data_IF_388937855249
#
_entry.id   IF_388937855249
#
_cell.length_a   1.000
_cell.length_b   1.000
_cell.length_c   1.000
_cell.angle_alpha   90.00
_cell.angle_beta   90.00
_cell.angle_gamma   90.00
#
_symmetry.space_group_name_H-M   'P 1'
#
loop_
_entity.id
_entity.type
_entity.pdbx_description
1 polymer ?
#
# COMPACT_ATOMS: atom_id res chain seq x y z
N UNK A 1 -12.82 -1.25 21.03
CA UNK A 1 -11.76 -1.93 19.95
C UNK A 1 -12.40 -2.74 18.38
N UNK A 2 -13.80 -2.19 18.59
CA UNK A 2 -14.54 -2.46 16.98
C UNK A 2 -13.29 -1.03 15.84
N UNK A 3 -13.95 -0.34 16.18
CA UNK A 3 -13.84 1.04 15.11
C UNK A 3 -12.07 0.56 14.64
N UNK A 4 -11.14 0.76 15.26
CA UNK A 4 -9.52 0.43 14.92
C UNK A 4 -9.76 -0.45 14.04
N UNK A 5 -9.95 -1.99 14.13
CA UNK A 5 -9.86 -3.24 13.48
C UNK A 5 -10.21 -2.86 12.37
N UNK A 6 -11.58 -2.58 12.39
CA UNK A 6 -12.84 -2.31 10.89
C UNK A 6 -11.99 -1.07 10.01
N UNK A 7 -11.84 -0.11 10.80
CA UNK A 7 -11.00 0.84 9.77
C UNK A 7 -9.57 0.65 9.26
N UNK A 8 -8.27 -0.08 10.22
CA UNK A 8 -7.54 -0.56 9.57
C UNK A 8 -7.83 -1.65 8.51
N UNK A 9 -8.66 -2.84 8.76
CA UNK A 9 -8.72 -3.64 7.78
C UNK A 9 -9.50 -2.93 6.27
N UNK A 10 -10.35 -1.89 6.21
CA UNK A 10 -10.64 -1.51 5.43
C UNK A 10 -9.42 -0.06 4.51
N UNK A 11 -8.65 0.14 5.61
CA UNK A 11 -7.41 0.53 4.76
C UNK A 11 -6.36 -0.27 4.11
N UNK A 12 -5.81 -1.48 4.95
CA UNK A 12 -5.36 -2.45 4.30
C UNK A 12 -6.02 -3.50 2.91
N UNK A 13 -7.18 -4.21 3.22
CA UNK A 13 -7.59 -5.25 2.29
C UNK A 13 -8.48 -4.52 0.94
N UNK A 14 -9.08 -3.55 1.77
CA UNK A 14 -9.73 -2.69 0.34
C UNK A 14 -9.24 -1.58 -0.46
N UNK A 15 -8.41 -0.49 0.33
CA UNK A 15 -7.87 0.84 -0.12
C UNK A 15 -6.14 0.49 -0.63
N UNK A 16 -5.41 -1.11 0.22
CA UNK A 16 -4.32 -1.23 -0.12
C UNK A 16 -3.25 -0.30 0.47
N UNK A 17 -3.80 0.45 1.44
CA UNK A 17 -2.73 1.13 1.76
C UNK A 17 -1.57 0.78 2.38
N UNK A 18 -0.58 1.46 2.68
CA UNK A 18 0.56 0.86 3.42
C UNK A 18 0.72 1.71 4.86
N UNK A 19 1.63 0.65 5.72
CA UNK A 19 1.64 1.51 6.63
C UNK A 19 1.63 2.36 7.33
N UNK A 20 2.36 3.64 6.70
CA UNK A 20 2.28 4.52 6.72
C UNK A 20 1.20 5.63 6.92
N UNK A 21 0.35 4.98 5.21
CA UNK A 21 -0.74 5.89 5.05
C UNK A 21 -1.77 5.84 5.84
N UNK A 22 -1.44 4.23 6.40
CA UNK A 22 -2.63 4.08 7.64
C UNK A 22 -2.60 4.58 8.61
N UNK A 23 -1.32 5.09 9.18
CA UNK A 23 -1.06 5.28 10.26
C UNK A 23 -0.89 7.44 10.67
N UNK A 24 -1.17 7.58 9.14
CA UNK A 24 -1.34 9.13 8.65
C UNK A 24 -2.63 9.06 9.05
N UNK A 25 -3.85 8.33 8.71
CA UNK A 25 -5.43 8.45 8.29
C UNK A 25 -5.70 8.15 10.04
N UNK A 26 -5.21 7.39 10.57
CA UNK A 26 -5.84 7.33 11.96
C UNK A 26 -5.25 8.14 12.96
N UNK A 27 -4.19 8.53 12.81
CA UNK A 27 -3.36 9.51 13.70
C UNK A 27 -4.49 10.62 14.39
N UNK A 28 -5.74 10.93 13.30
CA UNK A 28 -7.11 12.24 13.81
C UNK A 28 -7.84 11.31 14.79
N UNK A 29 -7.31 10.19 14.86
CA UNK A 29 -8.71 9.40 16.18
C UNK A 29 -7.73 9.33 17.38
N UNK A 30 -7.02 10.00 17.42
CA UNK A 30 -5.70 9.50 18.97
C UNK A 30 -5.70 8.35 19.57
N UNK A 31 -5.82 7.57 18.61
CA UNK A 31 -5.67 5.76 18.86
C UNK A 31 -4.65 5.49 19.51
N UNK A 32 -4.45 4.98 20.80
CA UNK A 32 -2.85 4.62 21.63
C UNK A 32 -2.06 3.62 20.45
N UNK A 33 -0.75 3.38 20.63
CA UNK A 33 -0.30 2.93 19.40
C UNK A 33 -0.03 1.30 20.16
N UNK A 34 0.17 1.20 21.62
CA UNK A 34 -0.18 -0.28 21.63
C UNK A 34 -1.45 -1.32 21.59
N UNK A 35 -2.43 -0.25 21.01
CA UNK A 35 -3.30 -0.79 20.64
C UNK A 35 -3.47 -0.91 19.09
N UNK A 36 -2.87 -0.17 18.10
CA UNK A 36 -2.56 -0.03 17.01
C UNK A 36 -1.65 -0.95 16.18
N UNK A 37 -0.61 -1.12 16.79
CA UNK A 37 0.99 -1.68 16.17
C UNK A 37 0.36 -3.47 16.17
N UNK A 38 -0.65 -4.34 17.00
CA UNK A 38 -0.78 -5.81 17.29
C UNK A 38 -1.49 -5.88 16.21
N UNK A 39 -2.79 -4.57 15.90
CA UNK A 39 -4.01 -4.30 14.65
C UNK A 39 -3.03 -4.69 13.26
N UNK A 40 -2.40 -3.72 13.00
CA UNK A 40 -1.18 -3.62 12.13
C UNK A 40 -0.36 -4.36 11.42
N UNK A 41 0.46 -5.07 12.68
CA UNK A 41 1.35 -6.42 12.16
C UNK A 41 0.55 -7.47 11.90
N UNK A 42 -0.53 -7.96 12.66
CA UNK A 42 -1.54 -9.19 12.61
C UNK A 42 -2.33 -8.74 10.67
N UNK A 43 -2.99 -7.52 10.15
CA UNK A 43 -3.27 -7.92 9.01
C UNK A 43 -2.31 -7.38 8.21
N UNK A 44 -0.87 -6.80 8.11
CA UNK A 44 0.25 -7.02 7.22
C UNK A 44 1.28 -8.36 7.10
N UNK A 45 0.88 -9.28 7.98
CA UNK A 45 1.49 -10.50 8.42
C UNK A 45 0.29 -11.02 7.23
N UNK A 46 -0.80 -10.82 7.25
CA UNK A 46 -2.24 -11.43 6.13
C UNK A 46 -1.92 -11.26 4.87
N UNK A 47 -1.85 -9.75 4.93
CA UNK A 47 -1.74 -9.11 3.29
C UNK A 47 -0.12 -8.78 3.68
N UNK A 48 0.91 -9.66 2.68
CA UNK A 48 1.99 -9.07 2.64
C UNK A 48 2.26 -7.74 1.64
N UNK A 49 3.21 -6.83 1.92
CA UNK A 49 3.26 -5.83 1.12
C UNK A 49 3.48 -5.79 -0.53
N UNK A 50 4.07 -7.08 -0.70
CA UNK A 50 4.27 -7.13 -1.78
C UNK A 50 2.96 -7.78 -2.82
N UNK A 51 2.18 -8.21 -1.90
CA UNK A 51 1.24 -9.45 -2.74
C UNK A 51 0.18 -7.45 -2.94
N UNK A 52 0.22 -7.07 -2.23
CA UNK A 52 -0.75 -5.78 -1.80
C UNK A 52 0.08 -4.49 -3.08
N UNK A 53 1.08 -4.41 -3.32
CA UNK A 53 2.00 -3.77 -4.24
C UNK A 53 1.32 -4.06 -5.65
N UNK A 54 1.71 -5.50 -5.93
CA UNK A 54 1.02 -6.58 -7.13
C UNK A 54 0.07 -6.02 -7.57
N UNK A 55 -1.25 -6.63 -6.66
CA UNK A 55 -2.44 -6.16 -6.69
C UNK A 55 -2.61 -4.72 -7.16
N UNK A 56 -1.88 -4.12 -6.72
CA UNK A 56 -2.09 -2.07 -7.06
C UNK A 56 -1.78 -2.05 -8.84
N UNK A 57 -0.55 -2.72 -8.80
CA UNK A 57 0.37 -2.81 -10.57
C UNK A 57 -0.71 -3.13 -11.54
N UNK A 58 -1.56 -4.42 -10.71
CA UNK A 58 -2.24 -5.02 -11.60
C UNK A 58 -3.88 -4.60 -12.31
N UNK A 59 -3.99 -3.72 -11.43
CA UNK A 59 -5.16 -2.66 -11.78
C UNK A 59 -4.68 -1.70 -12.21
N UNK A 60 -3.74 -1.10 -12.13
CA UNK A 60 -3.07 0.23 -13.02
C UNK A 60 -2.85 0.01 -14.35
N UNK A 61 -1.81 -0.87 -14.75
CA UNK A 61 -1.16 -1.54 -15.92
C UNK A 61 -2.38 -2.13 -16.75
N UNK A 62 -3.92 -2.70 -15.90
CA UNK A 62 -4.90 -3.36 -16.82
C UNK A 62 -5.04 -3.16 -18.61
N UNK A 63 -5.23 -1.52 -18.77
CA UNK A 63 -5.43 -0.82 -19.50
C UNK A 63 -4.16 0.03 -20.07
N UNK A 64 -3.14 -0.14 -19.70
CA UNK A 64 -2.16 0.78 -20.33
C UNK A 64 -0.67 0.02 -20.94
N UNK A 65 -0.40 0.78 -21.43
CA UNK A 65 1.03 0.44 -22.21
C UNK A 65 2.34 0.87 -21.02
N UNK A 66 3.03 -0.22 -20.62
CA UNK A 66 4.27 -0.24 -20.11
C UNK A 66 5.11 1.02 -21.09
N UNK A 67 5.68 2.20 -19.80
CA UNK A 67 6.20 3.24 -20.71
C UNK A 67 7.33 3.85 -19.50
N UNK A 68 8.04 4.05 -19.44
CA UNK A 68 8.52 5.24 -18.41
C UNK A 68 7.88 6.32 -18.04
N UNK A 69 6.80 7.04 -18.57
CA UNK A 69 6.10 7.56 -18.20
C UNK A 69 5.18 6.95 -17.30
N UNK A 70 4.67 6.03 -17.76
CA UNK A 70 3.55 5.20 -16.85
C UNK A 70 4.34 4.53 -15.40
N UNK A 71 5.58 4.31 -15.75
CA UNK A 71 6.45 3.61 -14.45
C UNK A 71 6.40 5.09 -13.14
N UNK A 72 6.98 6.51 -14.14
CA UNK A 72 7.10 7.28 -13.11
C UNK A 72 5.74 7.42 -12.28
N UNK A 73 4.78 7.57 -12.62
CA UNK A 73 2.69 7.53 -12.55
C UNK A 73 2.85 6.35 -11.38
N UNK A 74 3.21 5.07 -11.94
CA UNK A 74 3.19 4.29 -10.81
C UNK A 74 3.71 4.53 -9.46
N UNK A 75 5.27 4.58 -9.92
CA UNK A 75 5.86 4.90 -8.04
C UNK A 75 5.67 5.70 -7.76
N UNK A 76 4.58 7.13 -8.48
CA UNK A 76 3.99 8.49 -7.64
C UNK A 76 2.71 7.60 -7.06
N UNK A 77 1.80 6.91 -7.41
CA UNK A 77 0.33 6.16 -7.00
C UNK A 77 0.68 5.76 -5.76
N UNK A 78 1.94 4.39 -5.83
CA UNK A 78 2.21 3.57 -4.85
C UNK A 78 3.02 4.54 -3.38
N UNK A 79 3.83 5.52 -3.91
CA UNK A 79 4.40 6.20 -2.70
C UNK A 79 2.89 6.95 -2.13
N UNK A 80 1.94 7.50 -3.11
CA UNK A 80 1.03 8.47 -2.53
C UNK A 80 -0.07 7.60 -1.51
N UNK A 81 0.29 6.27 -1.61
CA UNK A 81 -0.76 5.11 -1.16
C UNK A 81 0.22 4.65 0.38
N UNK A 82 1.59 5.63 0.52
CA UNK A 82 1.99 5.03 1.78
C UNK A 82 3.16 4.30 1.78
N UNK A 83 3.75 3.55 0.99
CA UNK A 83 4.63 2.53 0.40
C UNK A 83 6.01 3.18 0.09
N UNK A 84 7.09 2.25 0.66
CA UNK A 84 8.53 2.97 0.95
C UNK A 84 8.99 2.99 -0.39
N UNK A 85 10.22 3.45 -0.54
CA UNK A 85 10.93 3.21 -2.18
C UNK A 85 11.35 1.71 -2.45
N UNK A 86 12.01 1.32 -0.93
CA UNK A 86 12.27 -0.20 -0.37
C UNK A 86 11.47 -1.19 -1.05
N UNK A 87 9.84 -0.81 -0.55
CA UNK A 87 8.89 -1.86 -0.59
C UNK A 87 8.64 -1.96 -2.08
N UNK A 88 8.77 -0.74 -2.94
CA UNK A 88 8.57 -0.17 -4.79
C UNK A 88 9.01 -0.57 -5.60
N UNK A 89 10.32 -0.76 -5.04
CA UNK A 89 11.86 -0.72 -6.41
C UNK A 89 11.74 -2.22 -6.70
N UNK A 90 11.81 -3.59 -5.79
CA UNK A 90 11.92 -5.07 -5.86
C UNK A 90 10.53 -5.35 -7.08
N UNK A 91 9.12 -4.77 -6.96
CA UNK A 91 8.15 -5.04 -7.82
C UNK A 91 7.93 -3.86 -9.04
N UNK A 92 8.65 -2.92 -8.91
CA UNK A 92 8.37 -2.13 -9.95
C UNK A 92 9.64 -2.39 -11.13
N UNK A 93 10.85 -2.89 -10.57
CA UNK A 93 11.94 -3.25 -11.41
C UNK A 93 11.97 -4.63 -12.03
N UNK A 94 11.03 -5.43 -11.47
CA UNK A 94 10.42 -6.25 -11.81
C UNK A 94 9.63 -6.54 -13.42
N UNK A 95 9.20 -5.15 -13.71
CA UNK A 95 8.28 -5.39 -14.88
C UNK A 95 9.13 -4.75 -16.05
N UNK A 96 9.19 -5.26 -17.22
CA UNK A 96 9.61 -4.51 -18.20
C UNK A 96 8.93 -3.52 -18.97
N UNK A 97 9.22 -2.06 -18.78
CA UNK A 97 9.61 -0.82 -19.00
C UNK A 97 9.92 -0.67 -20.80
N UNK A 98 8.93 -0.45 -21.50
CA UNK A 98 9.45 -0.02 -23.09
C UNK A 98 9.90 1.47 -23.14
N UNK A 99 10.92 1.76 -23.75
CA UNK A 99 11.39 3.43 -24.27
C UNK A 99 10.61 3.47 -24.97
#
# INVERSE_FOLDING_TARGET
MEFATLFIKDCVERKKLGRMAVLNQIHGHQIPNDVLDPILDLLYDKNPIDDLISSIILNFMKNRKSSVKERERLVGHLKRKGYSWADIEPVVNSLEWKM
#
